data_IF_567466309902
#
_entry.id   IF_567466309902
#
_cell.length_a   1.000
_cell.length_b   1.000
_cell.length_c   1.000
_cell.angle_alpha   90.00
_cell.angle_beta   90.00
_cell.angle_gamma   90.00
#
_symmetry.space_group_name_H-M   'P 1'
#
loop_
_entity.id
_entity.type
_entity.pdbx_description
1 polymer ?
#
# COMPACT_ATOMS: atom_id res chain seq x y z
N UNK A 1 15.05 -21.17 -6.46
CA UNK A 1 15.68 -19.51 -6.31
C UNK A 1 15.60 -18.93 -7.81
N UNK A 2 15.44 -17.25 -7.95
CA UNK A 2 15.43 -16.96 -9.13
C UNK A 2 16.88 -15.78 -8.55
N UNK A 3 17.43 -16.07 -9.36
CA UNK A 3 19.01 -15.32 -9.49
C UNK A 3 19.00 -13.83 -9.86
N UNK A 4 19.86 -13.18 -9.60
CA UNK A 4 20.06 -11.71 -9.93
C UNK A 4 19.65 -11.62 -11.05
N UNK A 5 20.70 -12.02 -12.34
CA UNK A 5 20.81 -12.30 -13.69
C UNK A 5 19.49 -12.11 -14.01
N UNK A 6 18.12 -13.33 -13.55
CA UNK A 6 16.85 -13.32 -14.29
C UNK A 6 16.00 -12.48 -14.27
N UNK A 7 16.13 -11.59 -12.45
CA UNK A 7 15.65 -10.18 -12.55
C UNK A 7 16.00 -9.39 -13.37
N UNK A 8 17.39 -8.74 -13.57
CA UNK A 8 17.46 -7.72 -14.36
C UNK A 8 17.29 -8.29 -15.58
N UNK A 9 17.29 -9.58 -16.66
CA UNK A 9 17.22 -9.33 -17.88
C UNK A 9 15.34 -9.98 -17.66
N UNK A 10 14.58 -9.80 -16.98
CA UNK A 10 12.98 -9.51 -17.12
C UNK A 10 12.62 -8.25 -16.77
N UNK A 11 13.76 -7.44 -16.40
CA UNK A 11 13.22 -6.22 -15.65
C UNK A 11 11.79 -5.27 -15.12
N UNK A 12 12.42 -6.49 -13.63
CA UNK A 12 11.76 -6.88 -12.44
C UNK A 12 11.51 -5.13 -12.17
N UNK A 13 12.28 -4.30 -11.90
CA UNK A 13 12.02 -3.57 -11.28
C UNK A 13 11.42 -2.51 -11.76
N UNK A 14 10.97 -2.47 -13.00
CA UNK A 14 10.23 -1.55 -13.67
C UNK A 14 8.81 -1.69 -13.69
N UNK A 15 8.78 -2.81 -13.21
CA UNK A 15 7.22 -3.45 -12.97
C UNK A 15 7.12 -3.13 -11.56
N UNK A 16 7.87 -3.29 -10.63
CA UNK A 16 7.66 -2.67 -9.14
C UNK A 16 7.62 -1.05 -9.33
N UNK A 17 8.47 -0.25 -10.05
CA UNK A 17 8.37 0.71 -10.04
C UNK A 17 6.92 1.40 -10.73
N UNK A 18 6.34 0.68 -11.35
CA UNK A 18 5.14 1.33 -11.73
C UNK A 18 4.18 0.98 -10.97
N UNK A 19 3.98 -0.17 -10.41
CA UNK A 19 2.74 -0.47 -9.61
C UNK A 19 3.09 0.70 -8.28
N UNK A 20 4.51 0.89 -7.91
CA UNK A 20 4.55 1.95 -6.93
C UNK A 20 3.87 3.31 -7.23
N UNK A 21 3.84 3.37 -8.61
CA UNK A 21 3.49 4.80 -8.80
C UNK A 21 1.53 4.68 -9.07
N UNK A 22 1.18 3.54 -9.14
CA UNK A 22 -0.27 3.77 -8.38
C UNK A 22 -0.64 3.61 -7.26
N UNK A 23 -0.23 3.85 -5.78
CA UNK A 23 -0.13 3.62 -4.96
C UNK A 23 -0.46 4.76 -4.55
N UNK A 24 -1.44 4.93 -3.48
CA UNK A 24 -1.78 6.30 -2.82
C UNK A 24 -1.78 6.64 -1.63
N UNK A 25 -0.95 5.31 -0.94
CA UNK A 25 -0.08 5.93 0.24
C UNK A 25 1.20 5.59 0.80
N UNK A 26 2.17 5.65 1.37
CA UNK A 26 3.21 5.37 1.57
C UNK A 26 3.52 4.17 2.21
N UNK A 27 2.25 3.52 2.86
CA UNK A 27 2.39 2.29 3.28
C UNK A 27 1.93 0.67 2.34
N UNK A 28 1.09 1.55 1.14
CA UNK A 28 1.04 0.79 -0.08
C UNK A 28 2.61 0.54 -0.32
N UNK A 29 3.01 1.81 -0.79
CA UNK A 29 4.88 1.55 -1.58
C UNK A 29 5.19 1.25 -1.19
N UNK A 30 5.86 0.93 -0.27
CA UNK A 30 6.63 0.04 1.52
C UNK A 30 5.88 -1.66 1.10
N UNK A 31 4.63 -2.34 1.00
CA UNK A 31 4.04 -3.56 0.65
C UNK A 31 4.90 -3.51 -0.80
N UNK A 32 4.70 -2.98 -2.08
CA UNK A 32 5.09 -2.83 -3.09
C UNK A 32 6.65 -3.26 -3.72
N UNK A 33 7.53 -2.31 -2.95
CA UNK A 33 8.97 -2.37 -2.60
C UNK A 33 9.14 -3.65 -2.06
N UNK A 34 8.73 -4.25 -1.22
CA UNK A 34 8.82 -5.75 -0.60
C UNK A 34 8.43 -6.72 -1.50
N UNK A 35 7.63 -6.50 -2.63
CA UNK A 35 7.58 -7.80 -3.10
C UNK A 35 8.89 -8.21 -3.84
N UNK A 36 9.27 -9.22 -3.64
CA UNK A 36 9.90 -10.13 -4.63
C UNK A 36 9.68 -11.30 -5.55
N UNK A 37 10.22 -11.53 -6.78
CA UNK A 37 10.18 -13.11 -7.07
C UNK A 37 9.89 -13.99 -6.73
N UNK A 38 8.66 -14.66 -7.15
CA UNK A 38 8.32 -15.97 -6.51
C UNK A 38 9.09 -17.54 -7.39
N UNK A 39 9.22 -18.22 -6.70
CA UNK A 39 9.28 -19.30 -7.34
C UNK A 39 8.81 -20.82 -6.76
N UNK A 40 7.48 -20.66 -5.94
CA UNK A 40 6.64 -21.49 -5.77
C UNK A 40 5.50 -20.92 -6.30
N UNK A 41 4.84 -22.37 -7.17
CA UNK A 41 3.56 -22.20 -7.93
C UNK A 41 2.46 -22.05 -7.16
N UNK A 42 1.79 -22.86 -6.22
CA UNK A 42 0.93 -22.55 -5.12
C UNK A 42 0.80 -21.13 -4.92
N UNK A 43 1.89 -20.60 -4.28
CA UNK A 43 1.69 -19.09 -3.64
C UNK A 43 1.40 -18.68 -4.81
N UNK A 44 2.48 -18.59 -5.96
CA UNK A 44 1.72 -17.62 -7.46
C UNK A 44 0.49 -17.54 -7.46
N UNK A 45 -0.27 -18.89 -7.54
CA UNK A 45 -1.53 -19.53 -7.94
C UNK A 45 -2.70 -18.47 -7.16
N UNK A 46 -2.33 -18.45 -5.86
CA UNK A 46 -2.91 -18.08 -4.79
C UNK A 46 -2.44 -16.46 -4.73
N UNK A 47 -2.16 -15.73 -4.86
CA UNK A 47 -1.09 -14.60 -5.13
C UNK A 47 -2.28 -14.08 -6.46
N UNK A 48 -2.24 -14.71 -7.60
CA UNK A 48 -2.89 -14.10 -8.66
C UNK A 48 -4.31 -14.46 -8.79
N UNK A 49 -4.71 -15.47 -7.81
CA UNK A 49 -6.33 -15.56 -7.38
C UNK A 49 -6.49 -13.96 -6.68
N UNK A 50 -5.78 -13.59 -5.56
CA UNK A 50 -6.07 -12.51 -4.94
C UNK A 50 -6.63 -11.03 -6.03
N UNK A 51 -5.68 -11.35 -6.77
CA UNK A 51 -5.40 -10.01 -7.71
C UNK A 51 -6.92 -10.44 -8.40
N UNK A 52 -7.09 -11.57 -9.43
CA UNK A 52 -8.26 -11.49 -9.73
C UNK A 52 -9.71 -11.30 -9.15
N UNK A 53 -9.87 -11.76 -7.89
CA UNK A 53 -10.99 -10.81 -6.85
C UNK A 53 -11.01 -9.57 -6.70
N UNK A 54 -10.03 -8.59 -6.16
CA UNK A 54 -9.94 -7.96 -6.44
C UNK A 54 -9.97 -6.36 -7.50
N UNK A 55 -9.75 -7.26 -8.97
CA UNK A 55 -10.06 -6.52 -10.05
C UNK A 55 -11.78 -7.04 -10.37
N UNK A 56 -12.52 -8.08 -9.92
CA UNK A 56 -13.53 -8.38 -9.81
C UNK A 56 -14.30 -7.14 -9.18
N UNK A 57 -13.97 -7.13 -7.63
CA UNK A 57 -14.38 -6.14 -7.02
C UNK A 57 -14.66 -4.53 -7.71
N UNK A 58 -13.53 -3.90 -8.02
CA UNK A 58 -13.27 -3.12 -8.83
C UNK A 58 -13.73 -2.47 -9.76
N UNK A 59 -14.60 -3.28 -10.76
CA UNK A 59 -14.75 -3.58 -12.00
C UNK A 59 -16.63 -3.48 -11.39
N UNK A 60 -16.93 -4.43 -10.62
CA UNK A 60 -18.51 -4.59 -10.65
C UNK A 60 -18.84 -4.42 -9.31
N UNK A 61 -17.93 -3.97 -8.14
CA UNK A 61 -18.78 -3.60 -6.63
C UNK A 61 -18.59 -2.37 -6.59
N UNK A 62 -18.92 -1.41 -5.59
CA UNK A 62 -19.12 -0.19 -5.52
C UNK A 62 -17.97 -0.08 -5.27
N UNK A 63 -17.66 1.69 -6.02
CA UNK A 63 -17.21 2.16 -5.70
C UNK A 63 -15.93 2.42 -4.84
N UNK A 64 -14.72 2.03 -4.75
CA UNK A 64 -13.78 2.46 -3.74
C UNK A 64 -13.27 3.79 -3.31
N UNK A 65 -13.73 4.26 -2.03
CA UNK A 65 -13.36 5.09 -1.12
C UNK A 65 -11.68 5.93 -1.05
N UNK A 66 -11.49 6.19 -2.11
CA UNK A 66 -9.32 6.43 -3.05
C UNK A 66 -9.56 8.06 -2.41
N UNK A 67 -8.60 7.64 -1.33
CA UNK A 67 -8.04 9.13 -0.71
C UNK A 67 -6.52 8.64 -1.21
N UNK A 68 -5.76 9.82 -1.79
CA UNK A 68 -4.33 9.70 -1.93
C UNK A 68 -3.76 10.49 -0.26
N UNK A 69 -2.82 9.50 0.25
CA UNK A 69 -2.01 9.97 1.65
C UNK A 69 -0.73 10.07 1.12
N UNK A 70 -0.13 11.39 1.27
CA UNK A 70 1.49 11.48 0.86
C UNK A 70 1.99 11.46 1.64
N UNK A 71 1.85 11.90 3.17
CA UNK A 71 2.65 11.45 4.51
C UNK A 71 2.78 10.53 5.14
N UNK A 72 3.82 9.95 5.21
CA UNK A 72 3.86 8.65 6.65
C UNK A 72 3.48 9.04 8.23
N UNK A 73 2.49 8.52 8.93
CA UNK A 73 1.79 9.10 10.08
C UNK A 73 2.22 8.68 11.32
N UNK A 74 3.08 7.59 11.06
CA UNK A 74 3.85 6.48 12.23
C UNK A 74 4.38 7.39 13.34
N UNK A 75 5.43 8.37 12.56
CA UNK A 75 5.94 9.77 13.86
C UNK A 75 5.25 10.33 14.50
N UNK A 76 4.32 10.90 13.65
CA UNK A 76 3.38 11.58 13.95
C UNK A 76 2.25 10.90 15.67
N UNK A 77 2.20 9.39 15.23
CA UNK A 77 1.38 8.88 16.50
C UNK A 77 2.71 8.57 17.13
N UNK A 78 3.54 7.99 17.10
CA UNK A 78 5.00 7.84 17.92
C UNK A 78 4.94 9.36 19.10
N UNK A 79 5.21 9.87 18.60
CA UNK A 79 5.65 11.67 19.32
C UNK A 79 4.00 11.80 20.22
N UNK A 80 2.83 11.10 19.77
CA UNK A 80 1.90 11.87 20.20
C UNK A 80 1.20 10.77 21.28
N UNK A 81 2.64 9.78 21.63
CA UNK A 81 2.09 9.19 22.87
C UNK A 81 2.76 9.67 24.11
N UNK A 82 3.92 10.80 23.98
CA UNK A 82 4.40 11.60 24.86
C UNK A 82 3.75 12.27 25.59
N UNK A 83 3.77 12.51 26.73
CA UNK A 83 3.14 13.41 27.48
C UNK A 83 3.20 15.17 27.47
N UNK A 84 2.63 15.71 26.95
CA UNK A 84 2.99 17.32 26.75
C UNK A 84 4.02 17.73 25.79
N UNK A 85 3.29 16.47 24.58
CA UNK A 85 3.94 17.07 23.24
C UNK A 85 2.48 17.81 22.45
N UNK A 86 2.80 18.89 21.47
CA UNK A 86 1.36 19.18 20.95
C UNK A 86 1.55 18.70 19.40
N UNK A 87 0.75 18.12 18.62
CA UNK A 87 0.98 18.12 17.45
C UNK A 87 0.25 19.51 16.79
N UNK A 88 1.12 19.91 15.49
CA UNK A 88 0.70 20.98 14.88
C UNK A 88 -0.62 20.81 14.05
N UNK A 89 -1.82 21.68 13.28
CA UNK A 89 -2.69 21.60 12.84
C UNK A 89 -2.77 20.50 11.19
N UNK A 90 -1.50 20.50 10.95
CA UNK A 90 -1.57 20.12 9.60
C UNK A 90 -1.05 18.39 10.12
N UNK A 91 -0.55 18.14 10.66
CA UNK A 91 -0.11 17.10 11.60
C UNK A 91 -1.96 16.70 11.97
N UNK A 92 -2.45 16.97 12.97
CA UNK A 92 -3.79 16.73 13.06
C UNK A 92 -4.58 16.09 12.02
N UNK A 93 -4.73 17.13 11.06
CA UNK A 93 -4.86 16.94 9.87
C UNK A 93 -4.71 15.41 8.70
N UNK A 94 -3.55 15.41 8.75
CA UNK A 94 -2.95 14.24 8.69
C UNK A 94 -3.35 13.24 9.24
N UNK A 95 -3.76 12.77 10.02
CA UNK A 95 -4.27 11.80 11.27
C UNK A 95 -5.73 11.66 11.08
N UNK A 96 -6.42 12.81 10.43
CA UNK A 96 -7.31 12.95 10.45
C UNK A 96 -7.93 12.00 8.74
N UNK A 97 -6.76 12.07 7.90
CA UNK A 97 -7.50 12.13 6.90
C UNK A 97 -7.00 10.50 7.14
N UNK A 98 -6.15 9.50 7.48
CA UNK A 98 -5.87 8.40 7.69
C UNK A 98 -6.98 7.92 8.16
N UNK A 99 -7.36 7.87 9.44
CA UNK A 99 -8.65 7.65 9.93
C UNK A 99 -9.91 7.63 9.71
N UNK A 100 -10.41 9.09 8.69
CA UNK A 100 -11.53 8.66 7.56
C UNK A 100 -11.73 7.62 6.54
N UNK A 101 -10.32 7.45 6.41
CA UNK A 101 -9.88 6.32 5.25
C UNK A 101 -10.04 5.29 5.55
N UNK A 102 -9.62 5.05 6.73
CA UNK A 102 -9.58 3.62 7.04
C UNK A 102 -11.11 3.62 7.74
N UNK A 103 -12.19 4.08 8.11
CA UNK A 103 -13.42 4.04 8.17
C UNK A 103 -13.97 3.91 7.00
N UNK A 104 -13.81 4.39 5.99
CA UNK A 104 -14.67 4.38 4.77
C UNK A 104 -14.02 2.89 4.16
N UNK A 105 -13.30 2.56 4.13
CA UNK A 105 -12.65 1.02 3.94
C UNK A 105 -12.81 -0.11 4.30
N UNK A 106 -13.01 0.29 5.79
CA UNK A 106 -13.83 -0.75 6.61
C UNK A 106 -15.19 -1.03 6.73
N UNK A 107 -15.95 0.31 5.95
CA UNK A 107 -17.59 -0.24 5.54
C UNK A 107 -17.44 -0.13 4.40
N UNK A 108 -16.75 -0.45 3.84
CA UNK A 108 -16.79 -0.51 2.23
C UNK A 108 -17.12 -2.03 2.13
#
# INVERSE_FOLDING_TARGET
MIDLHTIETLEFAKIISRIEGNCLTPYGKEEVIDIGPMDNNDLIRRRLGEVSQMKDIINFGDPLPLIRIEDDCRDILRRSQTEGIRLDPAEIMLVFELIDLSIKLRGW
#
